data_IF_187727276543
#
_entry.id   IF_187727276543
#
_cell.length_a   1.000
_cell.length_b   1.000
_cell.length_c   1.000
_cell.angle_alpha   90.00
_cell.angle_beta   90.00
_cell.angle_gamma   90.00
#
_symmetry.space_group_name_H-M   'P 1'
#
loop_
_entity.id
_entity.type
_entity.pdbx_description
1 polymer ?
#
# COMPACT_ATOMS: atom_id res chain seq x y z
N UNK A 1 22.39 41.04 -16.11
CA UNK A 1 23.67 40.22 -15.11
C UNK A 1 24.03 39.19 -15.88
N UNK A 2 24.71 39.41 -16.54
CA UNK A 2 25.20 38.30 -17.59
C UNK A 2 27.03 38.07 -17.59
N UNK A 3 27.72 38.69 -16.62
CA UNK A 3 29.26 38.48 -16.78
C UNK A 3 30.42 38.32 -15.96
N UNK A 4 29.53 37.29 -15.02
CA UNK A 4 30.74 37.31 -13.65
C UNK A 4 30.55 35.61 -12.94
N UNK A 5 30.85 34.82 -14.31
CA UNK A 5 31.08 33.68 -13.42
C UNK A 5 32.12 32.67 -14.27
N UNK A 6 33.01 32.35 -13.42
CA UNK A 6 34.55 31.57 -14.02
C UNK A 6 34.19 29.73 -13.74
N UNK A 7 34.33 29.23 -14.77
CA UNK A 7 34.26 27.65 -14.40
C UNK A 7 35.63 27.12 -14.10
N UNK A 8 35.67 25.94 -13.57
CA UNK A 8 36.78 25.26 -13.39
C UNK A 8 35.89 23.93 -13.92
N UNK A 9 37.16 23.41 -14.65
CA UNK A 9 36.95 21.96 -15.22
C UNK A 9 35.47 20.71 -14.53
N UNK A 10 34.51 20.60 -16.02
CA UNK A 10 33.93 19.29 -15.90
C UNK A 10 34.04 18.47 -15.09
N UNK A 11 33.70 17.90 -14.14
CA UNK A 11 33.70 16.36 -13.95
C UNK A 11 32.00 15.74 -14.02
N UNK A 12 31.64 14.58 -14.67
CA UNK A 12 30.66 14.07 -15.17
C UNK A 12 29.36 13.96 -13.93
N UNK A 13 28.21 13.95 -14.32
CA UNK A 13 27.15 14.09 -12.56
C UNK A 13 27.16 12.83 -12.06
N UNK A 14 26.96 13.12 -10.70
CA UNK A 14 27.25 11.76 -9.52
C UNK A 14 25.73 11.82 -9.28
N UNK A 15 24.43 12.76 -9.38
CA UNK A 15 23.57 12.69 -9.24
C UNK A 15 22.01 12.46 -9.95
N UNK A 16 22.40 11.23 -10.65
CA UNK A 16 21.40 10.66 -11.87
C UNK A 16 19.90 10.18 -10.78
N UNK A 17 19.08 11.20 -10.36
CA UNK A 17 17.78 10.81 -9.72
C UNK A 17 17.63 11.45 -8.67
N UNK A 18 18.13 12.88 -7.55
CA UNK A 18 17.81 13.32 -6.86
C UNK A 18 17.40 15.12 -7.07
N UNK A 19 16.32 14.90 -6.40
CA UNK A 19 15.66 17.33 -6.55
C UNK A 19 16.98 17.36 -5.44
N UNK A 20 17.28 18.49 -6.32
CA UNK A 20 18.89 19.07 -5.73
C UNK A 20 18.11 20.09 -4.95
N UNK A 21 18.79 20.96 -3.26
CA UNK A 21 18.56 22.02 -3.15
C UNK A 21 18.34 23.64 -3.66
N UNK A 22 17.90 24.88 -3.54
CA UNK A 22 17.03 25.78 -3.89
C UNK A 22 18.18 26.33 -5.05
N UNK A 23 19.04 25.73 -5.26
CA UNK A 23 19.70 26.52 -6.69
C UNK A 23 19.93 25.60 -7.81
N UNK A 24 18.85 25.56 -8.81
CA UNK A 24 19.07 24.78 -9.69
C UNK A 24 18.96 22.88 -10.15
N UNK A 25 19.24 22.78 -11.28
CA UNK A 25 19.70 21.34 -11.02
C UNK A 25 21.20 21.31 -11.24
N UNK A 26 22.15 20.36 -10.61
CA UNK A 26 23.25 19.96 -11.09
C UNK A 26 23.65 19.40 -11.88
N UNK A 27 24.77 20.86 -12.73
CA UNK A 27 24.80 21.25 -14.36
C UNK A 27 26.31 20.46 -14.61
N UNK A 28 26.91 20.11 -13.41
CA UNK A 28 28.39 19.79 -13.32
C UNK A 28 29.47 20.95 -13.06
N UNK A 29 28.50 22.35 -13.28
CA UNK A 29 29.77 22.96 -12.77
C UNK A 29 28.79 23.71 -11.38
N UNK A 30 28.58 23.22 -9.86
CA UNK A 30 28.16 23.56 -8.86
C UNK A 30 29.31 23.26 -7.79
N UNK A 31 30.28 24.50 -7.50
CA UNK A 31 30.53 25.51 -6.68
C UNK A 31 30.60 26.28 -7.05
N UNK A 32 29.44 27.30 -6.66
CA UNK A 32 29.09 28.64 -6.13
C UNK A 32 29.78 29.09 -5.19
N UNK A 33 30.95 29.41 -5.15
CA UNK A 33 32.18 30.39 -4.43
C UNK A 33 31.06 31.81 -4.20
N UNK A 34 30.65 32.04 -3.04
CA UNK A 34 30.64 33.63 -2.68
C UNK A 34 31.54 34.61 -3.16
N UNK A 35 31.36 35.13 -4.26
CA UNK A 35 32.03 35.96 -4.20
C UNK A 35 31.41 37.29 -3.11
N UNK A 36 32.23 37.51 -2.03
CA UNK A 36 32.20 38.17 -0.51
C UNK A 36 31.81 39.68 -1.31
N UNK A 37 30.48 40.20 -1.19
CA UNK A 37 29.87 41.02 -1.41
C UNK A 37 29.71 41.55 -0.18
N UNK A 38 30.04 42.65 0.50
CA UNK A 38 29.78 42.48 1.91
C UNK A 38 28.29 43.48 1.78
N UNK A 39 27.34 42.92 1.93
CA UNK A 39 25.97 43.67 2.03
C UNK A 39 24.70 43.59 1.88
N UNK A 40 24.67 42.29 1.23
CA UNK A 40 23.59 41.54 0.77
C UNK A 40 23.21 39.83 1.31
N UNK A 41 23.68 39.61 2.16
CA UNK A 41 23.58 38.51 2.16
C UNK A 41 22.58 38.69 3.64
N UNK A 42 22.15 39.15 4.61
CA UNK A 42 21.78 39.17 5.71
C UNK A 42 20.39 39.74 5.53
N UNK A 43 19.89 40.21 4.08
CA UNK A 43 18.20 40.36 3.89
C UNK A 43 17.97 38.99 3.04
N UNK A 44 18.92 38.49 2.56
CA UNK A 44 18.79 36.82 1.97
C UNK A 44 18.92 35.90 2.88
N UNK A 45 19.46 36.18 3.48
CA UNK A 45 19.51 34.88 4.93
C UNK A 45 18.26 35.02 5.57
N UNK A 46 17.98 36.05 5.84
CA UNK A 46 16.60 36.56 6.72
C UNK A 46 15.21 35.88 5.91
N UNK A 47 15.15 36.31 3.79
CA UNK A 47 14.25 35.57 3.58
C UNK A 47 14.10 34.34 3.25
N UNK A 48 15.10 33.66 3.44
CA UNK A 48 15.56 31.78 3.11
C UNK A 48 14.67 31.43 4.89
N UNK A 49 15.56 31.94 6.00
CA UNK A 49 14.98 31.75 7.22
C UNK A 49 13.36 31.80 7.24
N UNK A 50 12.97 32.94 6.81
CA UNK A 50 11.74 33.19 7.09
C UNK A 50 10.79 31.99 6.62
N UNK A 51 11.33 31.67 5.02
CA UNK A 51 10.27 30.61 3.98
C UNK A 51 10.49 29.26 4.95
N UNK A 52 11.52 29.30 5.55
CA UNK A 52 12.05 28.14 6.53
C UNK A 52 10.41 27.92 7.83
N UNK A 53 10.57 28.51 8.09
CA UNK A 53 9.95 29.22 9.39
C UNK A 53 8.97 29.46 9.52
N UNK A 54 8.19 30.15 8.47
CA UNK A 54 6.99 30.20 7.75
C UNK A 54 6.83 30.17 6.42
N UNK A 55 6.64 29.03 6.37
CA UNK A 55 6.21 28.46 4.79
C UNK A 55 4.48 29.10 4.38
N UNK A 56 4.66 29.57 3.17
CA UNK A 56 3.64 30.29 2.51
C UNK A 56 2.17 28.72 2.22
N UNK A 57 2.47 27.61 2.11
CA UNK A 57 1.28 26.73 2.22
C UNK A 57 0.77 26.22 3.81
N UNK A 58 1.39 27.54 4.80
CA UNK A 58 0.60 27.06 6.47
C UNK A 58 0.50 28.01 6.45
N UNK A 59 1.39 29.33 6.56
CA UNK A 59 1.21 30.18 7.19
C UNK A 59 0.50 31.43 5.77
N UNK A 60 0.16 32.70 6.75
CA UNK A 60 -0.47 33.70 5.65
C UNK A 60 0.45 34.57 5.36
N UNK A 61 0.85 35.41 4.96
CA UNK A 61 1.41 36.76 4.37
C UNK A 61 2.08 37.35 5.43
N UNK A 62 0.94 37.48 6.84
CA UNK A 62 1.16 38.37 7.88
C UNK A 62 1.91 37.36 8.92
N UNK A 63 2.18 36.04 8.84
CA UNK A 63 2.67 35.55 9.54
C UNK A 63 1.83 34.65 10.43
N UNK A 64 0.02 34.94 10.51
CA UNK A 64 -0.51 33.69 11.39
C UNK A 64 -0.69 32.61 10.46
N UNK A 65 -0.46 31.44 11.37
CA UNK A 65 -0.97 29.70 11.54
C UNK A 65 -2.51 29.61 10.67
N UNK A 66 -2.62 28.63 9.89
CA UNK A 66 -3.72 28.63 8.98
C UNK A 66 -5.57 28.35 9.85
N UNK A 67 -4.85 27.52 11.31
CA UNK A 67 -5.54 27.27 11.58
C UNK A 67 -6.03 28.04 12.74
N UNK A 68 -5.36 28.84 13.18
CA UNK A 68 -5.66 29.89 14.15
C UNK A 68 -7.11 31.04 13.16
N UNK A 69 -6.96 30.70 12.01
CA UNK A 69 -7.89 31.58 11.50
C UNK A 69 -9.60 31.56 11.80
N UNK A 70 -10.75 32.44 11.33
CA UNK A 70 -11.83 31.72 11.30
C UNK A 70 -11.88 31.54 10.53
N UNK A 71 -13.16 30.39 11.18
CA UNK A 71 -13.57 29.46 10.16
C UNK A 71 -13.59 29.53 8.20
N UNK A 72 -14.13 30.42 8.07
CA UNK A 72 -14.67 30.82 6.20
C UNK A 72 -12.85 31.40 6.29
N UNK A 73 -12.07 32.08 6.82
CA UNK A 73 -11.14 32.94 6.52
C UNK A 73 -9.60 31.32 6.05
N UNK A 74 -10.05 30.34 7.08
CA UNK A 74 -9.58 28.85 6.89
C UNK A 74 -9.80 28.22 5.95
N UNK A 75 -11.26 28.36 5.77
CA UNK A 75 -11.64 27.46 4.49
C UNK A 75 -11.01 28.37 2.78
N UNK A 76 -11.18 29.71 2.88
CA UNK A 76 -10.69 30.54 1.61
C UNK A 76 -9.15 30.02 1.38
N UNK A 77 -8.69 29.79 3.17
CA UNK A 77 -6.76 29.87 2.75
C UNK A 77 -6.66 28.13 1.84
N UNK A 78 -7.30 27.53 2.26
CA UNK A 78 -6.90 26.05 2.37
C UNK A 78 -7.23 26.00 0.66
N UNK A 79 -8.36 26.38 0.19
CA UNK A 79 -8.98 26.31 -1.22
C UNK A 79 -7.68 26.86 -2.16
N UNK A 80 -7.32 28.19 -1.66
CA UNK A 80 -6.39 28.78 -2.47
C UNK A 80 -4.67 28.21 -2.70
N UNK A 81 -4.77 27.33 -1.41
CA UNK A 81 -3.54 26.57 -1.55
C UNK A 81 -3.61 25.30 -2.33
N UNK A 82 -4.55 24.57 -2.18
CA UNK A 82 -4.91 23.41 -2.79
C UNK A 82 -5.25 23.50 -4.38
N UNK A 83 -5.82 24.69 -4.75
CA UNK A 83 -6.42 24.85 -6.18
C UNK A 83 -5.25 26.05 -6.99
N UNK A 84 -3.73 26.35 -5.85
CA UNK A 84 -2.90 26.33 -7.02
C UNK A 84 -1.86 25.35 -7.42
N UNK A 85 -2.06 23.80 -5.78
CA UNK A 85 -0.77 23.33 -6.19
C UNK A 85 -2.15 22.19 -6.86
N UNK A 86 -3.15 21.61 -7.55
CA UNK A 86 -4.21 21.46 -8.41
C UNK A 86 -3.70 21.89 -9.72
N UNK A 87 -3.74 23.15 -10.19
CA UNK A 87 -3.13 24.02 -11.06
C UNK A 87 -1.85 23.58 -12.07
N UNK A 88 -0.68 23.58 -10.85
CA UNK A 88 0.40 23.39 -11.25
C UNK A 88 0.60 21.58 -11.37
N UNK A 89 0.04 20.86 -10.89
CA UNK A 89 -0.08 19.39 -11.03
C UNK A 89 -0.35 18.92 -12.24
N UNK A 90 -1.50 19.64 -12.75
CA UNK A 90 -2.44 19.31 -13.96
C UNK A 90 -1.59 20.09 -15.13
N UNK A 91 -1.19 20.94 -14.99
CA UNK A 91 -0.18 21.89 -15.80
C UNK A 91 1.23 21.08 -15.90
N UNK A 92 2.00 20.26 -15.22
CA UNK A 92 2.91 19.45 -15.10
C UNK A 92 2.18 18.12 -16.19
N UNK A 93 1.03 17.04 -15.51
CA UNK A 93 0.71 16.39 -16.75
C UNK A 93 0.64 16.76 -17.77
N UNK A 94 -0.35 18.05 -17.89
CA UNK A 94 -0.55 18.18 -19.48
C UNK A 94 1.71 18.79 -20.14
N UNK A 95 2.23 19.13 -19.67
CA UNK A 95 3.50 18.95 -20.00
C UNK A 95 4.17 17.14 -20.57
N UNK A 96 4.24 17.01 -19.35
CA UNK A 96 4.23 15.34 -19.55
C UNK A 96 3.47 14.65 -20.40
N UNK A 97 1.93 14.55 -21.18
CA UNK A 97 1.32 14.05 -21.85
C UNK A 97 1.73 15.00 -23.29
N UNK A 98 2.19 15.69 -23.20
CA UNK A 98 2.91 16.77 -24.43
C UNK A 98 4.32 16.42 -24.83
N UNK A 99 4.88 15.59 -24.06
CA UNK A 99 6.08 14.91 -24.36
C UNK A 99 5.90 13.56 -24.82
N UNK A 100 5.21 13.02 -23.97
CA UNK A 100 4.76 11.79 -24.21
C UNK A 100 3.68 11.19 -23.59
N UNK A 101 2.38 11.08 -24.17
CA UNK A 101 1.11 10.03 -24.05
C UNK A 101 0.95 9.04 -22.89
N UNK A 102 1.96 8.60 -22.66
CA UNK A 102 2.21 7.15 -21.20
C UNK A 102 2.87 7.72 -20.57
N UNK A 103 3.74 8.87 -20.07
CA UNK A 103 4.19 9.39 -19.34
C UNK A 103 3.74 9.33 -17.97
N UNK A 104 2.46 9.75 -17.91
CA UNK A 104 1.28 9.99 -16.57
C UNK A 104 1.43 8.26 -16.28
N UNK A 105 0.97 7.45 -17.27
CA UNK A 105 0.75 6.50 -16.84
C UNK A 105 2.18 5.47 -16.16
N UNK A 106 3.45 5.77 -16.95
CA UNK A 106 4.41 4.89 -16.47
C UNK A 106 4.74 6.20 -15.00
N UNK A 107 4.60 7.52 -14.90
CA UNK A 107 4.73 7.55 -13.52
C UNK A 107 3.29 6.94 -12.41
N UNK A 108 2.34 6.80 -12.61
CA UNK A 108 1.41 6.09 -11.50
C UNK A 108 1.97 4.99 -11.29
N UNK A 109 2.36 3.94 -12.41
CA UNK A 109 3.24 2.80 -12.40
C UNK A 109 4.46 2.85 -11.59
N UNK A 110 5.18 4.18 -11.31
CA UNK A 110 6.54 4.09 -10.58
C UNK A 110 5.94 4.57 -9.28
N UNK A 111 5.26 5.22 -9.16
CA UNK A 111 5.00 5.91 -7.81
C UNK A 111 3.73 5.63 -6.74
N UNK A 112 2.97 4.73 -7.43
CA UNK A 112 2.01 4.29 -6.91
C UNK A 112 1.79 2.78 -7.01
N UNK A 113 1.80 2.18 -8.27
CA UNK A 113 1.95 0.70 -8.07
C UNK A 113 3.15 0.46 -7.85
N UNK A 114 4.15 0.57 -8.15
CA UNK A 114 5.57 -0.20 -7.42
C UNK A 114 5.73 -0.18 -6.79
N UNK A 115 5.32 0.80 -5.56
CA UNK A 115 5.44 1.02 -4.07
C UNK A 115 4.18 0.14 -3.29
N UNK A 116 3.65 -0.40 -4.13
CA UNK A 116 1.71 -0.63 -3.30
C UNK A 116 1.74 -2.10 -3.95
N UNK A 117 2.63 -2.32 -4.98
CA UNK A 117 2.87 -3.66 -5.44
C UNK A 117 2.73 -5.23 -4.38
N UNK A 118 3.03 -5.27 -3.40
CA UNK A 118 3.14 -6.11 -2.41
C UNK A 118 1.71 -5.83 -1.97
N UNK A 119 1.16 -4.87 -1.67
CA UNK A 119 -0.16 -4.76 -0.59
C UNK A 119 -1.52 -4.90 -2.13
N UNK A 120 -0.96 -4.86 -3.48
CA UNK A 120 -1.81 -5.21 -4.26
C UNK A 120 -1.96 -7.03 -4.54
N UNK A 121 -1.11 -7.39 -4.54
CA UNK A 121 -0.45 -8.71 -4.74
C UNK A 121 -0.82 -9.50 -3.31
N UNK A 122 -0.73 -9.01 -2.31
CA UNK A 122 -1.59 -9.51 -1.22
C UNK A 122 -2.82 -9.70 -0.83
N UNK A 123 -3.52 -8.13 -1.48
CA UNK A 123 -4.72 -8.10 -1.15
C UNK A 123 -5.97 -8.91 -2.47
N UNK A 124 -5.06 -9.03 -3.07
CA UNK A 124 -5.80 -10.70 -4.22
C UNK A 124 -5.86 -11.62 -3.57
N UNK A 125 -4.90 -12.22 -3.07
CA UNK A 125 -4.72 -13.57 -2.08
C UNK A 125 -5.84 -13.54 -0.96
N UNK A 126 -5.34 -12.12 -0.29
CA UNK A 126 -6.69 -12.57 1.11
C UNK A 126 -7.86 -12.48 0.72
N UNK A 127 -8.33 -11.92 -0.12
CA UNK A 127 -9.47 -12.02 -0.87
C UNK A 127 -9.93 -12.92 -1.55
N UNK A 128 -9.31 -13.83 -2.33
CA UNK A 128 -9.35 -14.91 -2.75
C UNK A 128 -10.13 -16.14 -2.05
N UNK A 129 -9.83 -15.86 -0.64
CA UNK A 129 -9.77 -16.70 0.10
C UNK A 129 -12.04 -17.33 0.72
N UNK A 130 -12.08 -15.64 0.53
CA UNK A 130 -13.68 -15.46 0.83
C UNK A 130 -14.14 -15.74 -0.97
N UNK A 131 -13.98 -15.50 -1.91
CA UNK A 131 -14.49 -15.76 -3.03
C UNK A 131 -13.74 -17.20 -3.36
N UNK A 132 -13.33 -17.63 -2.95
CA UNK A 132 -13.39 -19.30 -3.27
C UNK A 132 -14.53 -20.36 -2.64
N UNK A 133 -14.34 -19.84 -1.35
CA UNK A 133 -15.43 -20.26 -0.45
C UNK A 133 -16.64 -20.69 -0.54
N UNK A 134 -17.50 -19.60 -1.30
CA UNK A 134 -18.71 -20.29 -2.32
C UNK A 134 -18.82 -21.35 -3.32
N UNK A 135 -17.17 -21.67 -4.10
CA UNK A 135 -17.20 -22.10 -5.17
C UNK A 135 -16.70 -23.85 -4.47
N UNK A 136 -16.08 -23.35 -2.97
CA UNK A 136 -15.83 -25.11 -2.39
C UNK A 136 -17.04 -25.93 -2.01
N UNK A 137 -18.31 -24.49 -1.51
CA UNK A 137 -19.19 -24.83 -1.17
C UNK A 137 -20.29 -25.76 -2.30
N UNK A 138 -20.06 -24.86 -3.15
CA UNK A 138 -20.53 -25.76 -4.54
C UNK A 138 -20.14 -26.82 -5.03
N UNK A 139 -18.82 -27.72 -4.87
CA UNK A 139 -18.36 -28.49 -4.99
C UNK A 139 -18.18 -29.39 -4.46
N UNK A 140 -17.48 -29.49 -2.99
CA UNK A 140 -17.28 -29.92 -2.10
C UNK A 140 -18.55 -30.08 -0.88
N UNK A 141 -19.50 -30.07 -1.16
CA UNK A 141 -20.86 -29.94 -0.67
C UNK A 141 -20.50 -30.79 1.37
N UNK A 142 -20.19 -32.02 0.97
CA UNK A 142 -20.18 -32.79 2.03
C UNK A 142 -19.30 -32.41 2.91
N UNK A 143 -18.10 -32.14 2.51
CA UNK A 143 -16.79 -30.99 3.64
C UNK A 143 -17.08 -30.08 3.84
N UNK A 144 -17.67 -28.69 3.09
CA UNK A 144 -17.78 -27.26 3.38
C UNK A 144 -18.89 -27.18 3.55
N UNK A 145 -20.35 -28.09 3.64
CA UNK A 145 -21.62 -27.54 4.01
C UNK A 145 -22.08 -28.54 5.13
N UNK A 146 -22.01 -29.73 4.94
CA UNK A 146 -22.50 -31.04 6.26
C UNK A 146 -21.70 -31.31 7.13
N UNK A 147 -20.35 -31.03 6.46
CA UNK A 147 -19.17 -31.62 7.67
C UNK A 147 -18.84 -33.12 8.07
N UNK A 148 -19.74 -34.14 6.86
CA UNK A 148 -19.51 -35.28 6.99
C UNK A 148 -17.91 -35.95 6.65
N UNK A 149 -17.23 -35.52 5.71
CA UNK A 149 -16.05 -35.67 5.34
C UNK A 149 -14.93 -34.63 5.76
N UNK A 150 -15.25 -34.03 6.06
CA UNK A 150 -14.31 -32.85 6.81
C UNK A 150 -14.41 -32.45 8.36
N UNK A 151 -13.53 -32.58 9.41
CA UNK A 151 -13.75 -31.56 10.61
C UNK A 151 -14.75 -30.26 10.17
N UNK A 152 -15.26 -29.68 10.76
CA UNK A 152 -15.77 -28.35 11.04
C UNK A 152 -14.81 -27.24 11.54
N UNK A 153 -13.81 -27.82 12.75
CA UNK A 153 -13.19 -27.33 13.67
C UNK A 153 -11.81 -27.03 12.05
N UNK A 154 -11.29 -27.54 11.17
CA UNK A 154 -10.49 -27.72 10.66
C UNK A 154 -10.58 -26.94 9.32
N UNK A 155 -11.96 -26.88 8.81
CA UNK A 155 -12.44 -25.18 8.13
C UNK A 155 -13.01 -24.13 8.63
N UNK A 156 -13.09 -23.95 10.03
CA UNK A 156 -12.51 -22.95 10.51
C UNK A 156 -11.24 -22.36 10.61
N UNK A 157 -11.01 -23.35 10.90
CA UNK A 157 -9.37 -23.03 11.03
C UNK A 157 -8.70 -22.49 9.69
N UNK A 158 -8.96 -22.58 8.64
CA UNK A 158 -8.73 -22.02 6.93
C UNK A 158 -8.81 -20.15 7.33
N UNK A 159 -9.60 -19.99 8.13
CA UNK A 159 -9.57 -18.28 8.25
C UNK A 159 -8.91 -17.70 9.40
N UNK A 160 -8.83 -18.40 11.14
CA UNK A 160 -8.22 -18.28 12.06
C UNK A 160 -6.79 -18.65 12.18
N UNK A 161 -6.18 -19.30 11.05
CA UNK A 161 -4.93 -19.56 11.07
C UNK A 161 -4.24 -18.67 9.94
N UNK A 162 -5.19 -17.68 9.09
CA UNK A 162 -4.66 -16.34 8.19
C UNK A 162 -4.32 -15.66 9.24
N UNK A 163 -5.38 -15.15 10.50
CA UNK A 163 -5.53 -14.24 11.00
C UNK A 163 -4.02 -14.71 12.21
N UNK A 164 -3.60 -15.64 12.59
CA UNK A 164 -2.73 -15.95 13.27
C UNK A 164 -1.24 -15.74 12.50
N UNK A 165 -1.45 -16.25 11.29
CA UNK A 165 -0.21 -16.01 10.53
C UNK A 165 0.07 -14.59 10.16
N UNK A 166 -1.09 -13.57 10.09
CA UNK A 166 -0.82 -11.98 10.18
C UNK A 166 -0.08 -11.40 11.09
N UNK A 167 -0.64 -12.22 12.76
CA UNK A 167 -0.09 -11.14 13.97
C UNK A 167 1.59 -11.45 13.95
N UNK A 168 1.28 -13.29 13.74
CA UNK A 168 3.07 -13.49 13.71
C UNK A 168 3.95 -12.76 13.20
N UNK A 169 3.26 -12.68 11.72
CA UNK A 169 4.24 -11.58 10.39
C UNK A 169 4.76 -10.49 11.20
N UNK A 170 3.60 -9.44 11.70
CA UNK A 170 3.53 -8.28 12.04
C UNK A 170 5.15 -7.99 12.79
N UNK A 171 5.15 -9.23 14.14
CA UNK A 171 5.18 -9.01 15.26
C UNK A 171 7.33 -9.36 14.72
N UNK A 172 7.21 -10.64 14.00
CA UNK A 172 8.48 -11.09 13.48
C UNK A 172 9.27 -9.47 12.92
N UNK A 173 8.73 -9.29 11.67
CA UNK A 173 8.88 -8.38 10.60
C UNK A 173 9.27 -6.71 11.37
N UNK A 174 8.44 -6.23 12.48
CA UNK A 174 8.87 -5.26 13.19
C UNK A 174 10.67 -5.45 13.98
N UNK A 175 10.32 -7.13 14.74
CA UNK A 175 11.81 -6.99 15.24
C UNK A 175 13.14 -6.96 13.81
N UNK A 176 13.10 -7.79 12.81
CA UNK A 176 13.87 -7.55 11.93
C UNK A 176 14.45 -6.12 11.12
N UNK A 177 12.65 -5.52 10.73
CA UNK A 177 12.59 -4.34 10.42
C UNK A 177 13.35 -2.79 10.97
N UNK A 178 13.49 -3.21 12.71
CA UNK A 178 13.80 -2.63 13.32
C UNK A 178 15.34 -3.03 14.02
N UNK A 179 15.63 -4.24 14.11
CA UNK A 179 16.93 -4.47 14.16
C UNK A 179 18.39 -4.27 12.57
N UNK A 180 17.65 -4.90 11.83
CA UNK A 180 18.51 -5.12 10.96
C UNK A 180 18.19 -4.24 9.74
N UNK A 181 17.20 -3.72 9.41
CA UNK A 181 16.52 -2.87 8.29
C UNK A 181 15.01 -3.18 7.47
N UNK A 182 14.87 -2.12 7.02
CA UNK A 182 13.14 -1.98 6.29
C UNK A 182 13.53 -2.90 5.48
N UNK A 183 14.48 -2.92 4.50
CA UNK A 183 14.75 -3.81 3.09
C UNK A 183 14.82 -5.10 3.17
N UNK A 184 15.47 -5.11 4.79
CA UNK A 184 15.39 -7.23 4.77
C UNK A 184 14.14 -7.10 5.43
N UNK A 185 13.08 -6.48 5.87
CA UNK A 185 11.90 -6.74 5.98
C UNK A 185 10.97 -7.25 5.16
N UNK A 186 10.79 -6.30 4.10
CA UNK A 186 10.13 -6.30 2.70
C UNK A 186 10.90 -7.15 2.11
N UNK A 187 11.79 -7.83 2.06
CA UNK A 187 12.72 -8.87 1.41
C UNK A 187 11.97 -10.16 1.64
N UNK A 188 12.15 -10.42 2.87
CA UNK A 188 11.55 -11.44 3.92
C UNK A 188 9.97 -11.84 3.94
N UNK A 189 9.31 -10.70 4.01
CA UNK A 189 8.23 -11.10 3.12
C UNK A 189 7.42 -11.14 2.29
N UNK A 190 8.55 -10.50 1.10
CA UNK A 190 8.14 -10.96 -0.19
C UNK A 190 8.63 -13.18 -0.53
N UNK A 191 9.35 -12.72 0.02
CA UNK A 191 10.15 -14.32 -0.19
C UNK A 191 8.62 -15.55 0.74
N UNK A 192 8.70 -14.96 1.94
CA UNK A 192 7.78 -15.87 2.71
C UNK A 192 6.31 -16.23 1.94
N UNK A 193 5.88 -14.77 1.20
CA UNK A 193 4.37 -14.97 0.59
C UNK A 193 4.69 -15.82 -0.41
N UNK A 194 5.86 -15.40 -1.09
CA UNK A 194 6.49 -16.73 -2.69
C UNK A 194 6.54 -17.95 -2.39
N UNK A 195 6.43 -18.38 -1.18
CA UNK A 195 6.87 -19.69 -0.64
C UNK A 195 5.39 -20.09 -0.33
N UNK A 196 4.52 -19.49 0.79
CA UNK A 196 3.28 -19.49 0.62
C UNK A 196 2.42 -19.87 -0.42
N UNK A 197 2.44 -19.13 -1.60
CA UNK A 197 1.87 -19.26 -2.84
C UNK A 197 2.13 -20.75 -3.35
N UNK A 198 3.28 -21.13 -3.42
CA UNK A 198 4.14 -22.37 -4.14
C UNK A 198 2.76 -23.34 -3.08
N UNK A 199 3.28 -23.25 -2.00
CA UNK A 199 2.68 -24.31 -1.24
C UNK A 199 0.98 -24.31 -1.45
N UNK A 200 0.37 -23.32 -1.61
CA UNK A 200 -0.68 -23.15 -1.79
C UNK A 200 -1.35 -23.45 -3.12
N UNK A 201 -0.98 -23.27 -4.68
CA UNK A 201 -0.82 -23.74 -5.35
C UNK A 201 -0.20 -25.26 -5.42
N UNK A 202 0.29 -25.54 -4.97
CA UNK A 202 0.82 -27.31 -4.73
C UNK A 202 -0.08 -28.09 -3.85
N UNK A 203 -1.19 -27.30 -2.94
CA UNK A 203 -1.65 -28.18 -1.66
C UNK A 203 -2.34 -29.58 -2.46
N UNK A 204 -1.99 -30.03 -1.40
CA UNK A 204 -2.37 -32.12 -2.26
C UNK A 204 -2.63 -32.79 -1.02
N UNK A 205 -3.82 -33.41 -0.96
CA UNK A 205 -4.34 -34.45 0.37
C UNK A 205 -4.87 -35.79 -0.02
N UNK A 206 -4.20 -36.77 -0.05
CA UNK A 206 -5.01 -37.96 -0.09
C UNK A 206 -6.20 -38.46 0.66
N UNK A 207 -6.82 -37.22 1.17
CA UNK A 207 -8.25 -37.16 2.10
C UNK A 207 -8.30 -35.89 1.58
N UNK A 208 -9.59 -35.04 1.34
CA UNK A 208 -10.37 -34.61 1.44
C UNK A 208 -9.87 -33.39 2.68
N UNK A 209 -10.07 -33.81 3.52
CA UNK A 209 -9.55 -33.51 5.23
C UNK A 209 -8.55 -33.14 5.24
N UNK A 210 -7.50 -34.18 4.41
CA UNK A 210 -5.74 -33.64 4.46
C UNK A 210 -5.64 -32.50 3.37
N UNK A 211 -6.22 -32.14 2.66
CA UNK A 211 -6.16 -31.47 1.64
C UNK A 211 -6.88 -29.94 2.31
N UNK A 212 -7.66 -30.11 3.63
CA UNK A 212 -7.71 -28.66 3.46
C UNK A 212 -6.81 -28.56 5.29
N UNK A 213 -6.21 -29.54 5.55
CA UNK A 213 -4.86 -29.22 6.40
C UNK A 213 -3.90 -28.85 5.98
N UNK A 214 -3.42 -29.55 4.73
CA UNK A 214 -2.44 -28.63 4.26
C UNK A 214 -2.44 -27.29 3.39
N UNK A 215 -3.84 -26.78 2.46
CA UNK A 215 -4.49 -25.81 2.61
C UNK A 215 -4.63 -24.73 3.84
N UNK A 216 -5.10 -25.03 5.22
CA UNK A 216 -4.58 -24.04 5.88
C UNK A 216 -3.14 -23.63 6.48
N UNK A 217 -2.83 -24.97 6.77
CA UNK A 217 -1.35 -24.24 7.50
C UNK A 217 -0.23 -23.62 5.94
N UNK A 218 -0.69 -24.08 4.80
CA UNK A 218 -0.55 -23.08 3.41
C UNK A 218 -0.65 -21.69 3.49
N UNK A 219 -1.73 -21.79 4.33
CA UNK A 219 -2.26 -19.92 4.63
C UNK A 219 -1.62 -19.58 5.35
N UNK A 220 -1.68 -20.11 6.60
CA UNK A 220 -0.70 -19.65 7.84
C UNK A 220 0.45 -19.04 7.07
N UNK A 221 0.87 -20.06 6.93
CA UNK A 221 2.61 -19.69 6.13
C UNK A 221 2.54 -17.97 5.29
N UNK A 222 1.46 -18.06 4.43
CA UNK A 222 1.39 -16.89 3.60
C UNK A 222 1.47 -16.08 3.97
N UNK A 223 0.04 -16.19 5.21
CA UNK A 223 -0.10 -14.54 6.34
C UNK A 223 1.00 -14.39 7.25
N UNK A 224 1.88 -15.06 7.08
CA UNK A 224 3.06 -14.37 7.84
C UNK A 224 3.92 -13.28 7.35
N UNK A 225 3.84 -14.10 5.46
CA UNK A 225 4.73 -12.09 4.87
C UNK A 225 3.63 -11.57 4.29
N UNK A 226 2.06 -11.38 4.23
CA UNK A 226 1.55 -11.00 3.99
C UNK A 226 1.50 -10.01 5.93
N UNK A 227 1.56 -9.78 7.23
CA UNK A 227 1.91 -9.48 7.88
C UNK A 227 2.91 -8.19 8.07
N UNK A 228 3.90 -8.74 7.68
CA UNK A 228 5.02 -7.45 7.42
C UNK A 228 5.00 -6.66 6.38
N UNK A 229 4.24 -6.84 4.85
CA UNK A 229 4.09 -6.33 4.11
C UNK A 229 3.54 -5.24 4.38
N UNK A 230 2.15 -4.69 5.11
CA UNK A 230 1.71 -3.82 5.37
C UNK A 230 2.17 -2.60 6.30
N UNK A 231 2.90 -2.90 7.99
CA UNK A 231 3.58 -2.22 8.46
C UNK A 231 5.27 -1.64 7.69
N UNK A 232 5.61 -2.45 7.31
CA UNK A 232 6.75 -2.56 6.48
C UNK A 232 6.96 -1.35 4.89
N UNK A 233 5.40 -1.27 4.32
CA UNK A 233 5.48 -0.54 3.41
C UNK A 233 4.50 0.83 3.92
N UNK A 234 3.85 0.90 4.71
CA UNK A 234 3.56 2.37 5.09
C UNK A 234 4.34 3.02 5.44
N UNK A 235 5.48 2.16 6.41
CA UNK A 235 6.91 3.40 7.23
C UNK A 235 7.74 3.21 6.62
N UNK A 236 8.21 2.39 5.20
CA UNK A 236 9.02 3.05 4.33
C UNK A 236 8.66 3.96 3.75
N UNK A 237 6.86 4.11 3.36
CA UNK A 237 6.97 5.37 1.99
C UNK A 237 6.59 6.55 2.85
N UNK A 238 6.85 6.38 4.32
CA UNK A 238 7.08 7.68 5.07
C UNK A 238 8.41 8.12 5.25
N UNK A 239 9.19 7.07 5.52
CA UNK A 239 10.77 7.63 5.44
C UNK A 239 11.22 8.11 5.02
N UNK A 240 11.15 7.11 3.58
CA UNK A 240 11.33 8.15 2.11
C UNK A 240 11.15 9.50 1.41
N UNK A 241 9.56 9.54 2.26
CA UNK A 241 9.23 10.94 1.61
C UNK A 241 9.79 11.92 2.38
N UNK A 242 10.58 11.54 3.66
CA UNK A 242 11.17 12.69 4.30
C UNK A 242 12.68 12.32 4.33
N UNK A 243 13.23 13.03 3.13
CA UNK A 243 14.89 13.01 3.16
C UNK A 243 15.58 13.04 4.18
N UNK A 244 16.20 12.32 4.56
CA UNK A 244 16.97 12.10 6.34
C UNK A 244 17.85 13.42 5.92
N UNK A 245 17.70 14.28 7.25
CA UNK A 245 17.97 15.40 7.20
C UNK A 245 17.74 16.54 6.41
N UNK A 246 16.77 16.89 6.00
CA UNK A 246 16.00 17.86 4.75
C UNK A 246 15.09 18.44 5.85
N UNK A 247 14.49 19.60 5.95
CA UNK A 247 13.38 20.51 6.92
C UNK A 247 12.49 19.69 5.51
N UNK A 248 11.27 19.24 6.30
CA UNK A 248 10.11 19.13 5.22
C UNK A 248 10.10 20.08 4.45
N UNK A 249 9.83 19.55 3.50
CA UNK A 249 9.49 20.24 2.17
C UNK A 249 8.41 20.46 1.92
N UNK A 250 7.60 21.22 1.17
CA UNK A 250 6.31 21.39 0.86
C UNK A 250 5.63 20.35 0.13
N UNK A 251 6.32 19.70 -0.91
CA UNK A 251 5.92 18.71 -1.34
C UNK A 251 5.62 17.54 -0.75
N UNK A 252 5.96 17.37 0.85
CA UNK A 252 5.91 16.05 1.58
C UNK A 252 5.22 16.95 2.43
N UNK A 253 4.55 18.00 3.05
CA UNK A 253 3.43 18.03 3.91
C UNK A 253 1.97 18.41 3.20
N UNK A 254 1.98 18.14 1.79
CA UNK A 254 1.37 18.48 0.94
C UNK A 254 0.54 16.88 0.28
N UNK A 255 1.59 16.31 0.01
CA UNK A 255 1.42 14.65 -0.54
C UNK A 255 1.55 13.50 0.07
N UNK A 256 2.41 13.76 1.29
CA UNK A 256 2.78 12.44 2.18
C UNK A 256 1.24 11.53 2.60
N UNK A 257 0.23 12.42 3.03
CA UNK A 257 -0.88 11.16 3.06
C UNK A 257 -1.56 10.39 1.38
N UNK A 258 -1.45 11.74 0.78
CA UNK A 258 -1.62 10.87 -1.21
C UNK A 258 -0.65 9.47 -1.33
N UNK A 259 0.33 10.08 -0.89
CA UNK A 259 1.58 8.54 -1.62
C UNK A 259 0.85 7.64 -1.11
N UNK A 260 1.20 7.06 0.86
CA UNK A 260 0.66 6.38 1.40
C UNK A 260 -0.65 5.65 1.01
N UNK A 261 -1.50 6.28 0.80
CA UNK A 261 -2.80 5.92 -0.13
C UNK A 261 -2.87 5.60 -1.16
N UNK A 262 -1.83 5.73 -2.14
CA UNK A 262 -1.99 5.44 -3.52
C UNK A 262 -1.22 4.14 -3.21
N UNK A 263 -0.08 3.68 -2.36
CA UNK A 263 -0.23 2.57 -2.15
C UNK A 263 -0.94 1.68 -1.86
N UNK A 264 -1.63 1.94 -0.58
CA UNK A 264 -2.83 1.30 -0.35
C UNK A 264 -3.82 0.99 -1.19
N UNK A 265 -4.22 1.73 -2.05
CA UNK A 265 -5.06 1.60 -3.42
C UNK A 265 -4.28 0.64 -4.08
N UNK A 266 -3.31 -0.09 -4.21
CA UNK A 266 -3.22 -1.02 -5.21
C UNK A 266 -4.00 -2.86 -3.82
N UNK A 267 -4.18 -2.64 -3.19
CA UNK A 267 -4.93 -3.81 -2.17
C UNK A 267 -6.35 -3.61 -3.07
N UNK A 268 -7.16 -2.53 -3.30
CA UNK A 268 -8.23 -2.25 -4.07
C UNK A 268 -8.47 -3.08 -5.35
N UNK A 269 -7.39 -2.80 -6.51
CA UNK A 269 -6.97 -3.53 -7.83
C UNK A 269 -6.89 -4.63 -7.11
N UNK A 270 -5.63 -5.28 -6.48
CA UNK A 270 -5.44 -6.54 -6.26
C UNK A 270 -7.09 -7.38 -5.74
N UNK A 271 -7.67 -6.55 -4.92
CA UNK A 271 -9.49 -7.14 -5.08
C UNK A 271 -9.67 -7.79 -6.57
N UNK A 272 -10.03 -6.52 -7.54
CA UNK A 272 -10.47 -6.43 -8.72
C UNK A 272 -10.23 -7.29 -9.63
N UNK A 273 -8.94 -7.87 -9.84
CA UNK A 273 -8.39 -8.48 -10.36
C UNK A 273 -8.21 -9.85 -9.71
N UNK A 274 -8.37 -10.05 -8.50
CA UNK A 274 -8.99 -11.44 -7.96
C UNK A 274 -9.99 -11.82 -8.28
N UNK A 275 -11.31 -11.13 -8.69
CA UNK A 275 -12.82 -11.15 -8.69
C UNK A 275 -12.86 -11.71 -10.30
N UNK A 276 -12.05 -10.43 -11.21
CA UNK A 276 -12.23 -10.91 -12.59
C UNK A 276 -11.46 -11.72 -12.95
N UNK A 277 -10.36 -12.44 -12.52
CA UNK A 277 -9.43 -13.72 -12.73
C UNK A 277 -10.22 -14.92 -12.39
N UNK A 278 -10.59 -15.10 -11.22
CA UNK A 278 -11.74 -16.24 -10.95
C UNK A 278 -13.17 -16.15 -12.17
N UNK A 279 -13.59 -15.43 -11.84
CA UNK A 279 -14.83 -15.18 -13.09
C UNK A 279 -14.03 -16.18 -14.83
N UNK A 280 -12.75 -15.46 -15.19
CA UNK A 280 -12.41 -15.44 -16.19
C UNK A 280 -12.00 -17.23 -16.54
N UNK A 281 -11.51 -17.44 -14.84
CA UNK A 281 -11.21 -18.82 -14.95
C UNK A 281 -12.09 -20.13 -15.21
N UNK A 282 -13.28 -19.82 -14.03
CA UNK A 282 -14.20 -20.43 -14.46
C UNK A 282 -14.75 -20.38 -15.92
N UNK A 283 -15.30 -19.29 -16.50
CA UNK A 283 -15.93 -19.27 -17.81
C UNK A 283 -14.49 -20.38 -18.83
N UNK A 284 -14.05 -20.52 -18.42
CA UNK A 284 -12.50 -21.08 -19.15
C UNK A 284 -12.98 -22.59 -18.54
N UNK A 285 -12.42 -22.98 -17.91
CA UNK A 285 -12.65 -24.63 -17.24
C UNK A 285 -14.00 -25.03 -17.19
N UNK A 286 -14.67 -24.41 -17.37
CA UNK A 286 -16.45 -24.88 -17.11
C UNK A 286 -17.37 -24.76 -18.41
N UNK A 287 -16.23 -24.74 -19.91
CA UNK A 287 -16.64 -24.93 -20.92
C UNK A 287 -17.65 -24.22 -21.68
N UNK A 288 -17.54 -23.02 -20.96
CA UNK A 288 -18.27 -21.74 -21.58
C UNK A 288 -19.51 -21.65 -21.11
N UNK A 289 -19.98 -23.00 -19.69
CA UNK A 289 -21.30 -22.63 -19.59
C UNK A 289 -21.20 -22.08 -17.82
N UNK A 290 -21.74 -20.66 -17.73
CA UNK A 290 -21.66 -20.53 -15.95
C UNK A 290 -22.38 -21.52 -15.25
N UNK A 291 -23.08 -21.99 -15.34
CA UNK A 291 -24.13 -22.92 -15.15
C UNK A 291 -23.61 -24.23 -13.79
N UNK A 292 -24.13 -24.58 -12.95
CA UNK A 292 -24.18 -25.77 -11.86
C UNK A 292 -24.76 -26.72 -12.84
N UNK A 293 -23.99 -28.04 -13.11
CA UNK A 293 -23.05 -28.23 -11.68
C UNK A 293 -21.65 -28.26 -12.26
N UNK A 294 -20.90 -27.60 -11.08
CA UNK A 294 -19.10 -27.22 -11.48
C UNK A 294 -18.41 -28.84 -11.35
N UNK A 295 -17.42 -28.88 -12.26
CA UNK A 295 -16.81 -30.45 -11.91
C UNK A 295 -15.87 -30.45 -10.90
N UNK A 296 -15.10 -31.02 -9.67
CA UNK A 296 -13.94 -31.59 -9.21
C UNK A 296 -12.84 -31.27 -9.63
N UNK A 297 -12.89 -31.40 -11.27
CA UNK A 297 -11.78 -31.03 -11.61
C UNK A 297 -11.86 -29.19 -12.24
N UNK A 298 -12.57 -28.77 -12.77
CA UNK A 298 -12.65 -27.10 -12.82
C UNK A 298 -12.59 -26.64 -11.59
N UNK A 299 -12.73 -26.54 -10.12
CA UNK A 299 -12.58 -26.36 -8.88
C UNK A 299 -10.78 -26.22 -9.00
N UNK A 300 -10.25 -27.44 -8.86
CA UNK A 300 -8.92 -27.44 -8.44
C UNK A 300 -8.17 -26.57 -9.72
N UNK A 301 -8.52 -26.82 -10.89
CA UNK A 301 -7.97 -25.59 -12.00
C UNK A 301 -8.25 -24.10 -11.76
N UNK A 302 -9.19 -23.90 -10.95
CA UNK A 302 -9.80 -22.45 -10.99
C UNK A 302 -8.78 -22.14 -9.69
N UNK A 303 -8.66 -23.12 -8.61
CA UNK A 303 -8.33 -22.29 -7.52
C UNK A 303 -6.70 -22.64 -7.14
N UNK A 304 -6.02 -23.42 -8.40
CA UNK A 304 -4.50 -23.38 -8.21
C UNK A 304 -4.07 -22.36 -9.50
N UNK A 305 -4.81 -22.19 -10.91
CA UNK A 305 -4.34 -21.10 -11.62
C UNK A 305 -4.40 -20.00 -10.96
N UNK A 306 -5.55 -19.27 -10.13
CA UNK A 306 -6.12 -17.78 -8.79
C UNK A 306 -5.18 -17.82 -7.75
N UNK A 307 -4.07 -18.95 -7.29
CA UNK A 307 -2.85 -18.41 -6.99
C UNK A 307 -1.85 -18.62 -7.64
N UNK A 308 -1.65 -19.32 -8.66
CA UNK A 308 -0.40 -19.52 -8.90
C UNK A 308 0.30 -17.95 -10.33
N UNK A 309 -0.65 -17.15 -10.39
CA UNK A 309 -0.89 -15.94 -11.06
C UNK A 309 -0.17 -15.01 -10.57
N UNK A 310 -0.69 -14.75 -8.84
CA UNK A 310 -0.29 -13.97 -7.63
C UNK A 310 1.57 -14.43 -7.56
N UNK A 311 1.63 -15.72 -7.31
CA UNK A 311 2.74 -16.20 -7.70
C UNK A 311 4.08 -16.13 -8.63
N UNK A 312 3.74 -15.54 -9.37
CA UNK A 312 4.89 -15.11 -10.26
C UNK A 312 5.21 -13.64 -9.80
N UNK A 313 3.80 -12.48 -9.87
CA UNK A 313 3.98 -11.34 -9.40
C UNK A 313 4.70 -11.26 -7.74
N UNK A 314 4.87 -12.14 -7.38
CA UNK A 314 5.61 -12.08 -6.02
C UNK A 314 6.71 -12.17 -6.05
N UNK A 315 7.33 -13.40 -7.18
CA UNK A 315 8.67 -14.20 -7.16
C UNK A 315 9.46 -12.27 -8.19
N UNK A 316 8.69 -11.58 -9.25
CA UNK A 316 9.06 -10.88 -9.75
C UNK A 316 9.69 -9.66 -8.47
N UNK A 317 8.47 -9.25 -7.94
CA UNK A 317 8.54 -8.47 -6.61
C UNK A 317 9.99 -8.75 -5.84
N UNK A 318 10.13 -10.27 -5.39
CA UNK A 318 11.31 -10.92 -4.56
C UNK A 318 12.07 -10.41 -5.57
N UNK A 319 12.69 -10.30 -6.79
CA UNK A 319 13.42 -10.06 -7.49
C UNK A 319 13.75 -8.07 -7.50
N UNK A 320 12.67 -7.86 -7.32
CA UNK A 320 13.20 -6.44 -7.62
C UNK A 320 13.38 -5.77 -6.05
N UNK A 321 13.02 -6.61 -5.03
CA UNK A 321 13.38 -6.11 -3.92
C UNK A 321 14.83 -6.11 -3.58
N UNK A 322 15.12 -7.29 -3.83
CA UNK A 322 16.65 -7.80 -3.58
C UNK A 322 17.79 -7.27 -4.61
N UNK A 323 17.38 -6.80 -5.90
CA UNK A 323 18.56 -6.32 -6.92
C UNK A 323 17.72 -4.67 -7.32
N UNK A 324 16.92 -4.16 -6.76
CA UNK A 324 16.82 -3.48 -7.68
C UNK A 324 15.91 -1.76 -6.64
N UNK A 325 15.65 -2.29 -5.60
CA UNK A 325 15.29 -1.63 -4.69
C UNK A 325 16.90 -0.95 -3.70
N UNK A 326 16.88 0.59 -3.98
CA UNK A 326 18.23 0.93 -2.97
C UNK A 326 18.29 0.61 -1.75
N UNK A 327 19.15 0.96 -0.98
CA UNK A 327 19.46 1.07 0.30
C UNK A 327 19.24 2.27 0.99
N UNK A 328 17.62 2.61 1.18
CA UNK A 328 17.34 3.46 1.94
C UNK A 328 18.20 3.83 3.33
N UNK A 329 18.17 2.77 3.69
CA UNK A 329 19.10 1.91 5.07
C UNK A 329 20.38 2.72 5.16
N UNK A 330 20.91 3.39 4.53
CA UNK A 330 22.60 4.15 4.39
C UNK A 330 22.54 5.26 5.35
N UNK A 331 21.54 6.09 5.00
CA UNK A 331 21.65 7.43 5.96
C UNK A 331 20.59 6.87 7.72
N UNK A 332 19.73 5.85 7.57
CA UNK A 332 19.45 5.64 8.71
C UNK A 332 20.16 4.55 9.80
N UNK A 333 20.95 3.62 8.93
CA UNK A 333 22.46 2.97 9.52
C UNK A 333 23.35 4.03 10.19
N UNK A 334 24.03 5.13 8.96
CA UNK A 334 24.62 6.05 9.31
C UNK A 334 24.54 6.89 11.04
N UNK A 335 23.28 7.05 10.63
CA UNK A 335 22.47 8.25 12.29
C UNK A 335 22.45 6.94 13.00
N UNK A 336 21.81 5.85 13.42
CA UNK A 336 21.97 4.68 14.56
C UNK A 336 23.34 4.64 14.88
N UNK A 337 24.29 4.34 13.76
CA UNK A 337 25.62 4.29 13.97
C UNK A 337 26.40 5.48 14.79
N UNK A 338 25.92 6.64 14.30
CA UNK A 338 26.64 7.93 15.05
C UNK A 338 25.94 8.27 16.35
N UNK A 339 24.46 7.79 16.37
CA UNK A 339 23.96 7.44 17.99
C UNK A 339 23.93 6.25 18.58
N UNK A 340 25.12 5.29 18.47
CA UNK A 340 25.47 4.10 19.14
C UNK A 340 24.51 3.05 19.40
N UNK A 341 23.04 3.66 19.03
CA UNK A 341 21.60 3.06 19.18
C UNK A 341 21.81 2.04 18.07
N UNK A 342 22.19 0.62 18.80
CA UNK A 342 22.22 -0.91 18.02
C UNK A 342 20.76 -1.87 18.56
N UNK A 343 19.72 -1.51 17.44
CA UNK A 343 18.46 -2.51 17.72
C UNK A 343 17.66 -1.75 18.02
N UNK A 344 16.37 -2.89 18.35
CA UNK A 344 15.32 -2.56 19.56
C UNK A 344 15.08 -2.09 20.64
N UNK A 345 15.08 -0.56 20.60
CA UNK A 345 15.57 0.60 22.06
C UNK A 345 14.22 0.65 22.54
N UNK A 346 14.51 -0.07 23.94
CA UNK A 346 13.16 -0.40 24.67
C UNK A 346 12.93 0.56 25.39
N UNK A 347 13.79 1.46 25.88
CA UNK A 347 13.65 2.91 26.36
C UNK A 347 13.23 3.51 25.42
N UNK A 348 13.33 3.92 24.05
CA UNK A 348 12.95 4.61 23.21
C UNK A 348 10.83 4.00 22.96
N UNK A 349 10.61 3.17 23.15
CA UNK A 349 9.55 1.89 23.42
C UNK A 349 8.84 2.34 24.36
N UNK A 350 9.55 2.70 25.74
CA UNK A 350 8.84 2.73 26.65
C UNK A 350 8.45 4.87 26.31
N UNK A 351 9.16 5.41 25.98
CA UNK A 351 8.92 6.88 26.17
C UNK A 351 8.22 6.91 24.74
N UNK A 352 8.42 6.37 24.18
CA UNK A 352 6.72 6.44 23.03
C UNK A 352 5.53 5.82 23.65
N UNK A 353 5.57 5.04 24.38
CA UNK A 353 4.09 4.27 24.81
C UNK A 353 3.82 5.72 26.54
N UNK A 354 5.05 5.79 27.06
CA UNK A 354 4.19 7.32 27.99
C UNK A 354 3.89 8.29 27.55
N UNK A 355 4.53 8.74 26.32
CA UNK A 355 4.10 10.74 25.83
C UNK A 355 2.89 10.19 24.88
N UNK A 356 2.93 9.31 23.86
CA UNK A 356 1.85 8.90 22.98
C UNK A 356 1.18 7.71 23.20
N UNK A 357 0.87 6.61 24.61
CA UNK A 357 0.10 6.14 24.91
C UNK A 357 -1.48 6.26 24.45
N UNK A 358 -1.80 7.34 24.95
CA UNK A 358 -3.28 7.42 24.28
C UNK A 358 -3.72 7.62 22.91
N UNK A 359 -2.41 8.03 22.02
CA UNK A 359 -2.61 8.17 21.12
C UNK A 359 -2.57 6.44 20.38
N UNK A 360 -1.88 5.73 20.58
CA UNK A 360 -1.47 4.68 20.35
C UNK A 360 -3.08 3.96 20.34
N UNK A 361 -3.76 3.40 22.15
CA UNK A 361 -5.34 3.27 22.22
C UNK A 361 -6.01 3.90 21.47
N UNK A 362 -6.44 4.90 21.15
CA UNK A 362 -7.12 5.71 20.27
C UNK A 362 -7.18 5.72 18.76
N UNK A 363 -5.82 5.18 18.15
CA UNK A 363 -5.62 4.81 16.80
C UNK A 363 -6.31 2.88 16.63
N UNK A 364 -5.62 2.34 17.39
CA UNK A 364 -5.96 0.76 17.53
C UNK A 364 -7.26 0.78 18.16
N UNK A 365 -7.32 1.42 19.30
CA UNK A 365 -9.46 1.34 19.35
C UNK A 365 -10.15 1.30 17.48
N UNK A 366 -9.81 2.95 16.58
CA UNK A 366 -10.50 3.39 16.14
C UNK A 366 -9.94 2.24 14.78
N UNK A 367 -9.08 2.21 14.43
CA UNK A 367 -8.78 0.57 13.48
C UNK A 367 -9.20 -0.65 13.73
N UNK A 368 -9.80 -0.84 15.06
CA UNK A 368 -10.23 -1.96 15.55
C UNK A 368 -11.57 -2.11 15.06
N UNK A 369 -12.80 -0.84 15.55
CA UNK A 369 -13.75 -0.97 15.12
C UNK A 369 -14.00 -0.74 13.94
N UNK A 370 -13.24 -0.12 12.77
CA UNK A 370 -12.95 -0.44 11.63
C UNK A 370 -13.18 -1.61 10.78
N UNK A 371 -12.03 -2.32 11.62
CA UNK A 371 -11.79 -3.57 10.88
C UNK A 371 -13.52 -4.71 11.00
N UNK A 372 -13.93 -4.61 12.31
CA UNK A 372 -15.03 -5.14 12.65
C UNK A 372 -16.39 -4.98 11.44
N UNK A 373 -16.19 -3.59 10.92
CA UNK A 373 -17.18 -3.07 10.06
C UNK A 373 -16.80 -3.53 8.90
N UNK A 374 -15.58 -3.57 8.24
CA UNK A 374 -14.99 -3.90 7.17
C UNK A 374 -14.97 -5.23 6.60
N UNK A 375 -14.40 -6.09 7.55
CA UNK A 375 -14.63 -7.31 7.35
C UNK A 375 -15.88 -8.05 8.19
N UNK A 376 -16.45 -7.53 8.81
CA UNK A 376 -18.13 -8.06 8.99
C UNK A 376 -18.82 -7.19 7.67
N UNK A 377 -18.85 -6.66 6.86
CA UNK A 377 -19.41 -5.72 5.91
C UNK A 377 -19.12 -6.96 4.95
N UNK A 378 -17.79 -7.71 4.01
CA UNK A 378 -17.82 -8.97 3.70
C UNK A 378 -18.31 -9.81 4.13
N UNK A 379 -18.42 -9.97 5.15
CA UNK A 379 -19.20 -11.73 5.60
C UNK A 379 -20.26 -11.83 5.31
N UNK A 380 -21.17 -10.44 5.44
CA UNK A 380 -22.88 -10.31 5.70
C UNK A 380 -23.02 -10.03 4.09
N UNK A 381 -21.78 -10.21 3.02
CA UNK A 381 -22.10 -9.48 2.00
C UNK A 381 -22.80 -10.54 0.67
N UNK A 382 -22.39 -11.51 1.20
CA UNK A 382 -23.51 -12.85 0.22
C UNK A 382 -25.24 -13.01 1.20
N UNK A 383 -25.65 -12.27 2.26
CA UNK A 383 -26.93 -12.19 2.28
C UNK A 383 -27.56 -10.93 1.78
N UNK A 384 -26.52 -10.17 1.48
CA UNK A 384 -27.15 -8.69 0.47
C UNK A 384 -27.27 -9.33 -0.41
N UNK A 385 -26.79 -9.67 -1.33
CA UNK A 385 -26.72 -10.40 -2.37
C UNK A 385 -28.01 -11.35 -2.32
N UNK A 386 -28.47 -11.95 -1.94
CA UNK A 386 -29.54 -12.93 -1.77
C UNK A 386 -31.27 -12.24 -1.88
N UNK A 387 -30.73 -10.88 -1.19
CA UNK A 387 -31.66 -10.35 -0.86
C UNK A 387 -31.89 -9.46 -2.07
N UNK A 388 -30.90 -8.61 -2.38
CA UNK A 388 -31.22 -7.94 -4.10
C UNK A 388 -31.22 -8.88 -5.28
N UNK A 389 -30.91 -9.98 -5.25
CA UNK A 389 -30.81 -11.20 -6.37
C UNK A 389 -31.79 -12.28 -5.91
N UNK A 390 -33.05 -12.52 -5.80
CA UNK A 390 -34.03 -13.60 -4.99
C UNK A 390 -34.11 -14.50 -5.87
N UNK A 391 -32.77 -15.45 -5.84
CA UNK A 391 -32.64 -17.00 -6.63
C UNK A 391 -34.11 -17.84 -6.32
N UNK A 392 -34.73 -18.41 -7.50
CA UNK A 392 -35.87 -19.19 -6.98
C UNK A 392 -35.46 -20.35 -6.36
N UNK A 393 -36.65 -21.03 -5.46
CA UNK A 393 -35.61 -21.93 -4.31
C UNK A 393 -35.93 -23.23 -4.88
N UNK A 394 -35.04 -23.87 -5.16
CA UNK A 394 -34.82 -24.98 -5.44
C UNK A 394 -33.96 -24.86 -6.65
N UNK A 395 -33.20 -23.61 -7.08
CA UNK A 395 -32.04 -24.03 -8.09
C UNK A 395 -30.42 -23.59 -7.52
N UNK A 396 -29.94 -24.45 -7.44
CA UNK A 396 -28.35 -24.38 -7.20
C UNK A 396 -27.62 -22.68 -7.06
N UNK A 397 -27.39 -22.39 -6.13
CA UNK A 397 -27.16 -20.86 -5.99
C UNK A 397 -25.82 -21.29 -7.01
N UNK A 398 -25.95 -19.63 -7.96
CA UNK A 398 -25.26 -19.14 -9.16
C UNK A 398 -24.31 -18.51 -8.48
N UNK A 399 -23.03 -19.21 -8.29
CA UNK A 399 -22.18 -18.83 -8.19
C UNK A 399 -21.47 -17.14 -8.55
N UNK A 400 -21.65 -17.25 -9.94
CA UNK A 400 -21.42 -16.69 -10.96
C UNK A 400 -21.78 -15.36 -10.87
N UNK A 401 -23.42 -15.41 -10.27
CA UNK A 401 -24.04 -13.93 -9.71
C UNK A 401 -23.50 -13.38 -8.27
N UNK A 402 -23.31 -14.14 -7.47
CA UNK A 402 -22.86 -13.81 -6.73
C UNK A 402 -21.33 -12.55 -6.42
N UNK A 403 -20.45 -13.66 -7.82
CA UNK A 403 -19.34 -12.73 -8.08
C UNK A 403 -19.29 -11.63 -8.57
N UNK A 404 -20.06 -11.59 -10.06
CA UNK A 404 -20.68 -10.15 -10.71
C UNK A 404 -21.31 -9.00 -9.75
N UNK A 405 -21.81 -9.68 -8.47
CA UNK A 405 -22.29 -8.42 -7.84
C UNK A 405 -21.12 -8.16 -6.58
N UNK A 406 -20.33 -9.11 -6.74
CA UNK A 406 -19.06 -8.81 -5.57
C UNK A 406 -18.03 -7.82 -6.62
N UNK A 407 -17.69 -8.28 -7.87
CA UNK A 407 -17.10 -7.24 -8.75
C UNK A 407 -17.54 -5.84 -9.05
N UNK A 408 -19.41 -5.70 -8.97
CA UNK A 408 -19.59 -4.15 -8.99
C UNK A 408 -19.38 -4.01 -7.90
N UNK A 409 -19.52 -4.34 -6.81
CA UNK A 409 -19.40 -3.92 -5.23
C UNK A 409 -17.32 -3.29 -5.55
N UNK A 410 -16.61 -4.37 -5.93
CA UNK A 410 -15.04 -3.64 -5.35
C UNK A 410 -15.02 -2.00 -7.21
N UNK A 411 -15.59 -2.22 -8.11
CA UNK A 411 -15.67 -1.40 -8.93
C UNK A 411 -16.40 -0.02 -8.26
N UNK A 412 -17.10 0.32 -7.56
CA UNK A 412 -17.72 1.04 -6.36
C UNK A 412 -16.57 1.53 -5.12
N UNK A 413 -16.04 0.46 -5.12
CA UNK A 413 -14.91 0.55 -3.97
C UNK A 413 -13.60 1.39 -4.11
N UNK A 414 -13.61 1.30 -5.55
CA UNK A 414 -12.11 1.49 -6.09
C UNK A 414 -12.22 3.21 -6.25
N UNK A 415 -13.56 3.80 -6.33
CA UNK A 415 -13.65 5.42 -6.59
C UNK A 415 -13.92 5.40 -5.48
N UNK A 416 -14.17 5.04 -3.90
CA UNK A 416 -14.00 5.69 -2.25
C UNK A 416 -12.27 5.62 -2.47
N UNK A 417 -11.51 4.45 -2.99
CA UNK A 417 -10.05 4.43 -2.73
C UNK A 417 -9.34 5.63 -3.57
N UNK A 418 -9.79 5.89 -4.29
CA UNK A 418 -9.07 7.56 -5.62
C UNK A 418 -9.79 8.83 -4.82
N UNK A 419 -11.05 8.55 -4.48
CA UNK A 419 -11.37 9.77 -3.80
C UNK A 419 -10.69 9.80 -2.50
N UNK A 420 -10.86 9.08 -1.80
CA UNK A 420 -9.66 9.40 -0.01
C UNK A 420 -8.31 9.82 -1.04
N UNK A 421 -8.08 8.99 -1.98
CA UNK A 421 -6.55 9.40 -2.13
C UNK A 421 -6.33 11.19 -3.05
N UNK A 422 -7.35 11.50 -3.09
CA UNK A 422 -7.37 12.72 -3.56
C UNK A 422 -7.64 14.24 -2.41
N UNK A 423 -8.52 13.17 -1.44
CA UNK A 423 -9.04 14.54 -0.31
C UNK A 423 -8.39 14.34 0.76
N UNK A 424 -7.29 13.09 0.90
CA UNK A 424 -6.64 13.13 2.39
C UNK A 424 -5.68 14.23 2.68
N UNK A 425 -4.68 14.90 1.64
CA UNK A 425 -4.11 16.12 1.51
C UNK A 425 -5.22 17.45 1.83
N UNK A 426 -6.14 17.50 1.59
CA UNK A 426 -7.15 18.75 1.64
C UNK A 426 -7.09 18.95 2.90
N UNK A 427 -6.58 19.89 3.12
CA UNK A 427 -6.45 20.89 4.96
C UNK A 427 -7.83 21.06 5.68
N UNK A 428 -9.01 20.94 4.96
CA UNK A 428 -10.41 21.33 4.90
C UNK A 428 -11.50 19.41 5.58
N UNK A 429 -10.79 19.12 4.63
CA UNK A 429 -11.59 17.36 4.31
C UNK A 429 -10.92 16.67 5.87
N UNK A 430 -9.13 16.98 5.22
CA UNK A 430 -8.09 16.23 6.33
C UNK A 430 -8.19 14.65 6.84
N UNK A 431 -6.96 14.17 7.65
CA UNK A 431 -7.61 13.11 8.28
C UNK A 431 -8.61 12.89 9.74
N UNK A 432 -8.91 14.45 10.31
CA UNK A 432 -9.59 14.24 11.35
C UNK A 432 -10.54 13.38 11.95
#
# INVERSE_FOLDING_TARGET
MGDELHQHRHHAPTNYGMVSAPHGPETGDDHASFTNQPGTDRDLATAIFKSLLYPDDTYTTDGVYWADLPFWKQVAFNNKVDSAEAKKELGQIRAMMKKDPLSPVAWYFKNAVLPGAGLGLEGYVLFSIGNLTPLFQGVWKTCWKTFETCNETWINAVQYLEVCGIIVGQILVGAIGDGIGRRWGLIQDALIMFVGLLMLTASWGTTLNGWVICYAWSLFFYSIGVGGEYPMTATAAMENATGSGKVSTKEDRLHRGRKVTMAFLMQGWGQFFNQAILIIALFIFHHGSAKPPYSKVTAQWVYRISFAIPAIGTLWLVYYRYYKMPLASKALDAAKKKASVTGYDVKSLKLTVNHFGGRLIATAGAWYCNDVFFYGNKLFQSQFISVLSPTPKGHPTDIMTGWLWNLVNVGVSLCGYYLASFLIDNKTVGRK
#
